data_IF_770023375750
#
_entry.id   IF_770023375750
#
_cell.length_a   1.000
_cell.length_b   1.000
_cell.length_c   1.000
_cell.angle_alpha   90.00
_cell.angle_beta   90.00
_cell.angle_gamma   90.00
#
_symmetry.space_group_name_H-M   'P 1'
#
loop_
_entity.id
_entity.type
_entity.pdbx_description
1 polymer ?
#
# COMPACT_ATOMS: atom_id res chain seq x y z
N UNK A 1 -15.42 6.89 24.14
CA UNK A 1 -16.85 6.54 24.52
C UNK A 1 -17.76 7.22 24.18
N UNK A 2 -18.34 6.46 23.07
CA UNK A 2 -19.89 6.95 21.96
C UNK A 2 -20.72 6.38 22.92
N UNK A 3 -21.14 7.86 23.46
CA UNK A 3 -22.16 7.92 24.23
C UNK A 3 -23.84 7.88 24.18
N UNK A 4 -23.77 8.18 22.59
CA UNK A 4 -24.89 8.07 22.44
C UNK A 4 -24.77 7.18 20.76
N UNK A 5 -25.48 5.71 20.96
CA UNK A 5 -25.61 5.02 20.19
C UNK A 5 -26.88 5.27 18.76
N UNK A 6 -27.02 5.93 18.31
CA UNK A 6 -27.60 6.70 16.85
C UNK A 6 -26.71 7.83 16.18
N UNK A 7 -26.72 7.09 14.89
CA UNK A 7 -26.48 7.45 13.50
C UNK A 7 -26.53 9.31 13.70
N UNK A 8 -25.72 10.39 14.04
CA UNK A 8 -26.15 11.44 13.26
C UNK A 8 -25.96 12.13 12.25
N UNK A 9 -26.38 12.57 11.35
CA UNK A 9 -26.26 13.61 10.31
C UNK A 9 -24.79 14.85 10.60
N UNK A 10 -24.27 14.71 9.81
CA UNK A 10 -23.30 15.45 9.60
C UNK A 10 -23.38 17.12 9.84
N UNK A 11 -22.54 18.05 10.56
CA UNK A 11 -22.77 19.01 11.25
C UNK A 11 -22.55 19.60 9.82
N UNK A 12 -23.29 20.97 9.49
CA UNK A 12 -23.36 21.85 8.30
C UNK A 12 -22.15 22.64 8.17
N UNK A 13 -21.73 23.06 7.10
CA UNK A 13 -20.51 24.48 6.86
C UNK A 13 -20.92 25.30 7.49
N UNK A 14 -20.22 26.24 8.35
CA UNK A 14 -20.55 27.51 8.08
C UNK A 14 -19.63 28.62 7.63
N UNK A 15 -20.74 29.19 6.89
CA UNK A 15 -19.98 29.98 6.22
C UNK A 15 -19.39 31.19 6.67
N UNK A 16 -18.45 32.07 6.35
CA UNK A 16 -17.59 32.39 6.59
C UNK A 16 -17.20 33.87 5.64
N UNK A 17 -16.37 34.56 5.89
CA UNK A 17 -16.37 35.78 5.16
C UNK A 17 -14.91 34.95 4.54
N UNK A 18 -14.90 35.38 3.09
CA UNK A 18 -13.95 35.24 1.95
C UNK A 18 -13.01 35.20 1.95
N UNK A 19 -12.63 36.50 2.93
CA UNK A 19 -10.82 36.88 3.49
C UNK A 19 -10.34 35.93 4.06
N UNK A 20 -10.89 35.48 5.36
CA UNK A 20 -10.74 34.59 6.39
C UNK A 20 -10.33 33.35 5.57
N UNK A 21 -11.33 32.64 4.61
CA UNK A 21 -11.04 31.59 3.50
C UNK A 21 -10.03 31.73 2.93
N UNK A 22 -9.86 32.88 2.21
CA UNK A 22 -8.42 33.07 1.36
C UNK A 22 -6.69 33.00 2.07
N UNK A 23 -6.96 33.68 3.56
CA UNK A 23 -6.02 33.76 4.65
C UNK A 23 -5.52 31.92 4.88
N UNK A 24 -6.78 31.07 5.46
CA UNK A 24 -6.69 29.85 5.98
C UNK A 24 -5.97 28.79 4.73
N UNK A 25 -6.59 29.18 3.54
CA UNK A 25 -6.02 28.29 2.59
C UNK A 25 -4.45 28.90 2.27
N UNK A 26 -4.23 29.78 2.17
CA UNK A 26 -2.72 30.61 1.75
C UNK A 26 -1.97 29.57 3.03
N UNK A 27 -2.09 29.72 4.20
CA UNK A 27 -1.53 29.09 5.47
C UNK A 27 -1.55 27.83 5.37
N UNK A 28 -2.53 27.34 5.23
CA UNK A 28 -2.53 25.63 5.13
C UNK A 28 -1.45 25.17 3.72
N UNK A 29 -1.67 26.05 2.37
CA UNK A 29 -0.96 25.79 1.24
C UNK A 29 1.06 25.88 1.70
N UNK A 30 1.18 26.49 2.41
CA UNK A 30 2.33 27.05 3.18
C UNK A 30 2.41 26.20 4.07
N UNK A 31 2.14 25.66 4.78
CA UNK A 31 2.23 24.63 6.03
C UNK A 31 2.17 22.78 5.02
N UNK A 32 1.69 22.76 4.25
CA UNK A 32 1.53 21.40 3.51
C UNK A 32 2.65 21.31 2.85
N UNK A 33 2.60 22.17 1.76
CA UNK A 33 3.80 22.51 1.17
C UNK A 33 5.30 23.65 1.41
N UNK A 34 5.84 23.14 2.05
CA UNK A 34 7.13 24.12 2.62
C UNK A 34 7.84 24.12 1.46
N UNK A 35 8.19 25.42 1.08
CA UNK A 35 9.20 25.86 0.01
C UNK A 35 10.64 25.52 0.90
N UNK A 36 11.31 24.61 0.47
CA UNK A 36 12.30 23.60 0.82
C UNK A 36 13.59 24.34 1.75
N UNK A 37 13.54 25.64 2.41
CA UNK A 37 14.22 26.23 3.67
C UNK A 37 13.78 26.71 4.81
N UNK A 38 12.60 26.21 5.06
CA UNK A 38 12.28 26.18 6.21
C UNK A 38 10.98 25.16 6.73
N UNK A 39 12.49 23.79 7.64
CA UNK A 39 11.44 22.81 8.38
C UNK A 39 11.27 23.61 10.06
N UNK A 40 10.49 24.46 10.02
CA UNK A 40 9.87 25.05 10.92
C UNK A 40 9.08 24.01 11.71
N UNK A 41 9.48 23.94 13.14
CA UNK A 41 9.12 22.58 13.62
C UNK A 41 7.49 22.82 13.74
N UNK A 42 6.89 21.66 13.41
CA UNK A 42 5.29 21.94 13.31
C UNK A 42 4.58 22.06 14.84
N UNK A 43 5.56 21.73 15.48
CA UNK A 43 5.13 21.68 16.91
C UNK A 43 4.87 23.51 17.36
N UNK A 44 5.90 24.36 16.91
CA UNK A 44 5.75 26.12 17.21
C UNK A 44 4.70 26.66 16.31
N UNK A 45 4.00 25.88 15.64
CA UNK A 45 2.95 26.82 14.89
C UNK A 45 1.52 26.99 15.08
N UNK A 46 1.49 28.50 15.78
CA UNK A 46 0.44 28.84 16.06
C UNK A 46 -0.85 28.73 15.10
N UNK A 47 -1.60 28.23 15.63
CA UNK A 47 -2.86 27.50 14.76
C UNK A 47 -4.15 28.68 14.70
N UNK A 48 -5.04 29.05 14.30
CA UNK A 48 -6.09 29.93 13.88
C UNK A 48 -7.01 29.63 14.80
N UNK A 49 -7.60 30.52 15.52
CA UNK A 49 -8.85 30.37 16.57
C UNK A 49 -9.96 28.97 15.92
N UNK A 50 -10.55 28.21 16.97
CA UNK A 50 -11.53 27.13 16.81
C UNK A 50 -12.33 27.52 15.75
N UNK A 51 -13.03 29.26 16.14
CA UNK A 51 -13.98 29.47 15.15
C UNK A 51 -13.60 29.47 13.53
N UNK A 52 -12.43 29.64 13.11
CA UNK A 52 -12.00 29.90 11.88
C UNK A 52 -11.89 28.27 11.55
N UNK A 53 -11.05 27.11 12.29
CA UNK A 53 -10.85 26.25 11.44
C UNK A 53 -12.17 25.08 11.15
N UNK A 54 -13.34 25.65 11.22
CA UNK A 54 -14.54 24.86 11.02
C UNK A 54 -14.87 25.22 10.04
N UNK A 55 -14.43 26.40 8.96
CA UNK A 55 -14.73 27.37 7.65
C UNK A 55 -14.47 25.73 5.94
N UNK A 56 -15.09 26.43 5.60
CA UNK A 56 -15.11 25.58 4.21
C UNK A 56 -13.77 26.60 3.46
N UNK A 57 -13.18 25.66 2.84
CA UNK A 57 -12.02 26.15 2.06
C UNK A 57 -11.91 26.12 0.51
N UNK A 58 -12.99 25.39 -0.24
CA UNK A 58 -12.95 25.32 -1.12
C UNK A 58 -14.88 25.22 -1.31
N UNK A 59 -14.73 25.22 -3.00
CA UNK A 59 -16.37 25.24 -3.35
C UNK A 59 -16.93 23.63 -3.22
N UNK A 60 -16.17 22.60 -2.82
CA UNK A 60 -16.71 21.33 -2.26
C UNK A 60 -17.09 21.32 -0.63
N UNK A 61 -16.83 22.52 -0.11
CA UNK A 61 -17.32 22.63 1.50
C UNK A 61 -16.20 22.05 2.09
N UNK A 62 -14.79 21.87 1.81
CA UNK A 62 -14.02 21.11 2.72
C UNK A 62 -13.64 22.07 3.67
N UNK A 63 -13.25 21.50 5.02
CA UNK A 63 -12.70 22.01 6.13
C UNK A 63 -11.03 21.77 6.02
N UNK A 64 -10.35 22.57 6.51
CA UNK A 64 -8.90 22.40 7.05
C UNK A 64 -8.83 20.64 7.52
N UNK A 65 -9.42 20.23 7.84
CA UNK A 65 -9.44 18.91 8.93
C UNK A 65 -9.43 17.77 7.35
N UNK A 66 -10.63 18.18 6.56
CA UNK A 66 -10.61 17.34 5.51
C UNK A 66 -9.43 17.48 4.62
N UNK A 67 -8.53 18.27 4.46
CA UNK A 67 -7.57 18.13 3.30
C UNK A 67 -6.40 17.51 3.73
N UNK A 68 -6.18 18.15 5.61
CA UNK A 68 -5.33 17.54 6.46
C UNK A 68 -5.42 16.27 6.36
N UNK A 69 -6.34 15.21 6.71
CA UNK A 69 -7.13 14.00 6.68
C UNK A 69 -6.87 13.18 4.80
N UNK A 70 -7.33 13.87 4.05
CA UNK A 70 -6.41 13.41 2.53
C UNK A 70 -5.06 13.44 2.35
N UNK A 71 -3.80 14.49 3.08
CA UNK A 71 -3.24 14.19 2.72
C UNK A 71 -2.24 13.20 3.79
N UNK A 72 -2.61 12.38 4.43
CA UNK A 72 -2.32 12.04 5.77
C UNK A 72 -1.52 12.00 6.60
N UNK A 73 -1.66 13.80 7.23
CA UNK A 73 -0.52 14.43 8.51
C UNK A 73 -1.30 14.25 9.40
N UNK A 74 -1.28 12.84 10.21
CA UNK A 74 -2.17 12.95 11.61
C UNK A 74 -1.18 13.61 12.68
N UNK A 75 -0.24 14.21 12.60
CA UNK A 75 0.29 14.96 13.65
C UNK A 75 -0.38 16.23 13.41
N UNK A 76 -1.17 16.65 12.34
CA UNK A 76 -1.52 18.02 12.42
C UNK A 76 -2.81 17.92 12.21
N UNK A 77 -3.32 17.07 12.02
CA UNK A 77 -4.88 16.59 12.19
C UNK A 77 -4.94 16.36 14.12
N UNK A 78 -4.36 15.86 14.74
CA UNK A 78 -4.33 15.97 16.18
C UNK A 78 -3.93 17.26 16.67
N UNK A 79 -3.22 17.95 16.27
CA UNK A 79 -3.14 19.78 16.83
C UNK A 79 -4.20 19.95 16.78
N UNK A 80 -4.62 20.43 14.94
CA UNK A 80 -6.28 21.19 14.94
C UNK A 80 -7.23 20.80 16.20
N UNK A 81 -7.77 19.09 16.46
CA UNK A 81 -8.71 18.55 16.94
C UNK A 81 -8.23 19.09 18.26
N UNK A 82 -6.76 19.41 18.85
CA UNK A 82 -6.76 20.21 19.82
C UNK A 82 -6.83 21.38 20.23
N UNK A 83 -6.45 22.19 18.74
CA UNK A 83 -7.01 23.68 18.87
C UNK A 83 -8.46 24.01 18.75
N UNK A 84 -9.27 23.19 18.94
CA UNK A 84 -10.87 23.26 18.90
C UNK A 84 -11.42 22.79 17.10
N UNK A 85 -10.95 22.26 16.08
CA UNK A 85 -11.58 21.95 15.33
C UNK A 85 -12.63 20.69 15.46
N UNK A 86 -13.95 20.62 14.96
CA UNK A 86 -14.98 19.27 14.85
C UNK A 86 -14.70 18.72 13.84
N UNK A 87 -14.57 17.51 14.52
CA UNK A 87 -14.52 16.10 13.34
C UNK A 87 -15.82 15.67 13.08
N UNK A 88 -16.94 16.51 13.26
CA UNK A 88 -18.14 15.76 12.53
C UNK A 88 -18.84 16.30 11.98
N UNK A 89 -18.08 17.71 11.27
CA UNK A 89 -18.32 18.73 10.17
C UNK A 89 -18.85 18.12 8.65
N UNK A 90 -19.49 18.19 7.74
CA UNK A 90 -19.55 17.28 6.54
C UNK A 90 -19.17 18.56 5.52
N UNK A 91 -18.63 18.00 4.65
CA UNK A 91 -18.42 18.86 3.54
C UNK A 91 -19.85 19.33 2.57
N UNK A 92 -19.91 20.21 1.24
CA UNK A 92 -21.13 20.62 0.73
C UNK A 92 -22.06 19.12 0.36
N UNK A 93 -21.02 17.53 0.30
CA UNK A 93 -21.93 16.42 0.16
C UNK A 93 -22.57 15.64 1.87
N UNK A 94 -21.69 16.70 3.31
CA UNK A 94 -22.25 16.16 3.70
C UNK A 94 -21.30 14.60 4.74
N UNK A 95 -19.77 14.87 3.52
CA UNK A 95 -19.02 13.65 4.08
C UNK A 95 -18.44 14.38 5.23
N UNK A 96 -18.27 13.59 6.00
CA UNK A 96 -16.72 14.07 7.40
C UNK A 96 -15.31 13.72 6.50
N UNK A 97 -14.49 14.53 7.51
CA UNK A 97 -13.25 13.49 6.96
C UNK A 97 -12.69 12.66 7.24
N UNK A 98 -13.54 11.75 8.40
CA UNK A 98 -13.41 9.87 8.09
C UNK A 98 -13.89 9.88 6.79
N UNK A 99 -14.90 9.93 6.15
CA UNK A 99 -15.39 10.05 5.52
C UNK A 99 -14.57 10.18 3.55
N UNK A 100 -14.28 11.25 3.74
CA UNK A 100 -13.02 11.66 2.96
C UNK A 100 -11.59 10.90 3.03
N UNK A 101 -11.49 10.39 4.15
CA UNK A 101 -10.06 9.54 4.30
C UNK A 101 -10.08 8.73 3.46
N UNK A 102 -11.19 7.47 3.50
CA UNK A 102 -11.52 6.32 3.19
C UNK A 102 -11.66 6.80 1.49
N UNK A 103 -11.89 7.46 0.86
CA UNK A 103 -11.93 8.20 -0.31
C UNK A 103 -10.65 8.48 -1.08
N UNK A 104 -9.40 8.63 -0.47
CA UNK A 104 -8.14 8.53 -0.94
C UNK A 104 -7.04 7.96 -0.15
N UNK A 105 -6.44 7.30 -1.38
CA UNK A 105 -5.40 6.14 -0.56
C UNK A 105 -3.91 6.51 -0.21
N UNK A 106 -3.92 7.76 0.08
CA UNK A 106 -2.90 8.10 0.99
C UNK A 106 -2.56 7.89 2.23
N UNK A 107 -3.78 7.35 2.55
CA UNK A 107 -3.89 7.23 4.23
C UNK A 107 -3.29 5.35 3.96
N UNK A 108 -3.70 4.80 3.24
CA UNK A 108 -3.35 3.40 3.10
C UNK A 108 -1.73 2.82 2.61
N UNK A 109 -1.07 4.25 2.13
CA UNK A 109 0.31 4.07 1.38
C UNK A 109 0.96 4.46 2.94
N UNK A 110 0.92 5.31 3.39
CA UNK A 110 1.35 5.76 4.68
C UNK A 110 1.16 4.72 5.82
N UNK A 111 -0.01 4.00 6.33
CA UNK A 111 -0.12 3.23 6.65
C UNK A 111 -1.04 3.90 7.71
N UNK A 112 -1.06 5.41 8.03
CA UNK A 112 -1.31 6.21 9.43
C UNK A 112 -2.61 6.13 9.59
N UNK A 113 -4.39 5.01 9.06
CA UNK A 113 -5.12 5.20 9.29
C UNK A 113 -5.81 4.55 10.47
N UNK A 114 -5.25 4.00 11.15
CA UNK A 114 -5.44 3.59 12.41
C UNK A 114 -5.30 4.70 13.69
N UNK A 115 -4.04 5.34 13.55
CA UNK A 115 -4.34 6.37 14.64
C UNK A 115 -4.79 7.57 14.20
N UNK A 116 -5.69 8.03 12.66
CA UNK A 116 -6.17 8.63 12.62
C UNK A 116 -7.84 8.37 12.87
N UNK A 117 -7.84 7.14 13.23
CA UNK A 117 -9.49 6.22 13.73
C UNK A 117 -8.95 6.79 15.25
N UNK A 118 -8.23 6.27 15.50
CA UNK A 118 -7.67 7.22 17.30
C UNK A 118 -8.53 8.25 17.58
N UNK A 119 -8.34 9.12 16.35
CA UNK A 119 -8.07 10.75 16.52
C UNK A 119 -10.00 11.11 16.21
N UNK A 120 -10.37 10.45 15.34
CA UNK A 120 -11.56 10.52 14.55
C UNK A 120 -12.54 10.08 15.05
N UNK A 121 -12.16 9.38 16.37
CA UNK A 121 -13.67 8.61 16.60
C UNK A 121 -15.15 9.07 17.21
N UNK A 122 -15.70 10.38 17.02
CA UNK A 122 -17.05 10.75 16.93
C UNK A 122 -17.11 11.19 15.73
N UNK A 123 -16.24 10.91 14.52
CA UNK A 123 -16.81 10.99 13.18
C UNK A 123 -17.21 9.70 12.61
N UNK A 124 -17.16 8.46 13.42
CA UNK A 124 -17.32 7.09 12.96
C UNK A 124 -19.10 7.06 12.85
N UNK A 125 -19.56 7.37 13.65
CA UNK A 125 -21.55 7.45 13.93
C UNK A 125 -22.07 8.59 13.16
N UNK A 126 -21.25 9.74 12.41
CA UNK A 126 -21.74 10.34 11.18
C UNK A 126 -22.21 9.84 10.02
N UNK A 127 -22.95 10.24 9.61
CA UNK A 127 -23.96 9.97 7.84
C UNK A 127 -23.64 11.23 7.22
N UNK A 128 -23.51 10.88 5.87
CA UNK A 128 -23.68 12.39 4.96
C UNK A 128 -24.93 12.58 4.48
N UNK A 129 -24.81 13.27 3.60
CA UNK A 129 -26.60 14.11 3.00
C UNK A 129 -27.33 12.98 2.11
N UNK A 130 -26.99 11.64 2.35
CA UNK A 130 -27.65 10.43 1.37
C UNK A 130 -27.64 9.65 2.15
N UNK A 131 -27.31 9.79 3.72
CA UNK A 131 -27.71 9.02 4.83
C UNK A 131 -26.45 7.51 4.88
N UNK A 132 -25.40 7.98 4.13
CA UNK A 132 -24.61 6.46 3.97
C UNK A 132 -23.48 6.63 5.34
N UNK A 133 -23.22 6.08 5.68
CA UNK A 133 -22.34 5.33 6.54
C UNK A 133 -20.85 5.35 6.11
N UNK A 134 -19.36 5.33 7.06
CA UNK A 134 -18.72 5.46 6.48
C UNK A 134 -18.44 3.94 5.96
N UNK A 135 -19.01 2.68 6.25
CA UNK A 135 -19.44 1.57 5.43
C UNK A 135 -19.70 1.69 4.03
N UNK A 136 -20.56 2.77 3.63
CA UNK A 136 -20.91 2.88 2.59
C UNK A 136 -20.19 3.58 1.47
N UNK A 137 -19.07 4.48 2.00
CA UNK A 137 -18.12 4.92 1.57
C UNK A 137 -16.39 4.15 1.13
N UNK A 138 -16.66 3.54 2.08
CA UNK A 138 -15.80 2.39 1.73
C UNK A 138 -16.09 0.95 0.48
N UNK A 139 -17.56 0.83 0.43
CA UNK A 139 -18.02 0.10 -0.40
C UNK A 139 -17.90 0.75 -1.87
N UNK A 140 -18.00 2.48 -1.52
CA UNK A 140 -18.20 3.06 -3.11
C UNK A 140 -16.78 3.28 -3.67
N UNK A 141 -15.75 2.88 -2.33
CA UNK A 141 -13.86 3.58 -3.20
C UNK A 141 -13.92 2.57 -3.84
N UNK A 142 -14.15 1.19 -3.97
CA UNK A 142 -14.11 0.19 -4.84
C UNK A 142 -14.42 0.57 -6.11
N UNK A 143 -14.94 1.62 -6.71
CA UNK A 143 -15.53 1.74 -7.71
C UNK A 143 -14.61 1.48 -8.89
N UNK A 144 -12.85 2.27 -8.13
CA UNK A 144 -12.25 2.61 -8.92
C UNK A 144 -10.74 1.70 -8.37
N UNK A 145 -10.84 0.88 -9.41
CA UNK A 145 -10.30 -0.56 -9.02
C UNK A 145 -8.67 -0.62 -8.31
N UNK A 146 -8.21 0.80 -8.77
CA UNK A 146 -6.90 0.92 -8.10
C UNK A 146 -7.34 1.43 -6.77
N UNK A 147 -8.03 1.78 -6.25
CA UNK A 147 -8.98 1.67 -4.46
C UNK A 147 -9.10 0.54 -4.22
N UNK A 148 -9.31 -0.47 -5.08
CA UNK A 148 -10.17 -1.75 -4.12
C UNK A 148 -9.00 -2.38 -2.62
N UNK A 149 -8.03 -2.59 -2.93
CA UNK A 149 -7.17 -3.10 -2.10
C UNK A 149 -7.14 -1.70 -0.52
N UNK A 150 -7.11 -0.86 -1.08
CA UNK A 150 -7.06 0.05 0.12
C UNK A 150 -8.38 0.43 0.97
N UNK A 151 -9.43 -0.21 -0.09
CA UNK A 151 -10.98 -0.21 0.53
C UNK A 151 -10.84 -1.43 1.26
N UNK A 152 -10.41 -2.60 1.16
CA UNK A 152 -10.71 -4.09 2.01
C UNK A 152 -9.35 -3.39 3.05
N UNK A 153 -8.51 -2.90 3.29
CA UNK A 153 -7.80 -3.03 4.38
C UNK A 153 -8.77 -1.06 5.49
N UNK A 154 -9.15 -0.50 4.83
CA UNK A 154 -10.16 0.27 5.57
C UNK A 154 -10.92 -0.62 6.05
N UNK A 155 -11.68 -1.24 5.74
CA UNK A 155 -12.67 -2.14 6.48
C UNK A 155 -12.17 -2.81 7.39
N UNK A 156 -10.91 -3.65 7.19
CA UNK A 156 -10.31 -4.41 8.06
C UNK A 156 -9.86 -3.81 8.87
N UNK A 157 -9.46 -2.54 8.96
CA UNK A 157 -8.26 -1.87 10.59
C UNK A 157 -9.70 -1.01 10.93
N UNK A 158 -10.84 -0.80 10.34
CA UNK A 158 -11.98 -0.02 10.86
C UNK A 158 -12.82 -0.93 11.95
N UNK A 159 -13.09 -2.63 11.29
CA UNK A 159 -13.55 -3.29 12.14
C UNK A 159 -12.17 -4.03 12.99
N UNK A 160 -11.01 -3.87 12.81
CA UNK A 160 -10.25 -4.18 14.09
C UNK A 160 -9.86 -3.22 15.03
N UNK A 161 -10.15 -1.76 14.84
CA UNK A 161 -10.25 -0.84 15.70
C UNK A 161 -12.10 -0.93 16.83
N UNK A 162 -13.07 -1.09 16.49
CA UNK A 162 -14.09 -0.92 16.70
C UNK A 162 -14.12 -2.29 17.81
N UNK A 163 -13.57 -3.67 17.15
CA UNK A 163 -13.15 -5.17 18.08
C UNK A 163 -12.51 -4.47 19.49
N UNK A 164 -11.55 -3.64 18.77
CA UNK A 164 -10.52 -3.69 20.36
C UNK A 164 -10.81 -2.46 20.83
N UNK A 165 -11.47 -1.55 20.45
CA UNK A 165 -11.77 -0.25 21.26
C UNK A 165 -13.00 -0.74 22.47
N UNK A 166 -14.36 -0.96 21.76
CA UNK A 166 -15.43 -1.20 22.46
C UNK A 166 -16.15 -2.69 22.16
N UNK A 167 -16.07 -3.59 22.92
CA UNK A 167 -16.60 -5.14 22.87
C UNK A 167 -18.40 -4.70 23.00
N UNK A 168 -18.46 -3.94 23.40
CA UNK A 168 -20.44 -2.90 23.30
C UNK A 168 -20.55 -1.91 22.33
N UNK A 169 -20.01 -1.46 21.57
CA UNK A 169 -19.88 -0.71 20.75
C UNK A 169 -19.85 -2.02 18.99
N UNK A 170 -19.61 -2.69 19.27
CA UNK A 170 -19.48 -4.12 18.34
C UNK A 170 -20.27 -4.50 17.83
N UNK A 171 -21.67 -4.59 19.23
CA UNK A 171 -22.93 -5.02 18.59
C UNK A 171 -24.06 -4.37 18.38
N UNK A 172 -23.27 -2.53 18.31
CA UNK A 172 -24.11 -1.64 17.96
C UNK A 172 -23.67 -1.81 16.50
N UNK A 173 -22.86 -1.48 16.24
CA UNK A 173 -22.24 -1.34 14.88
C UNK A 173 -22.57 -2.49 13.91
N UNK A 174 -22.66 -3.69 14.18
CA UNK A 174 -22.82 -4.91 13.75
C UNK A 174 -24.50 -5.13 13.30
N UNK A 175 -25.43 -4.58 14.31
CA UNK A 175 -27.12 -4.48 14.22
C UNK A 175 -27.57 -2.98 13.48
N UNK A 176 -26.60 -1.77 13.72
CA UNK A 176 -27.71 -0.87 13.41
C UNK A 176 -26.58 -0.14 12.28
N UNK A 177 -25.36 -0.16 12.17
CA UNK A 177 -24.63 0.75 10.93
C UNK A 177 -24.08 0.05 9.96
N UNK A 178 -24.07 -1.31 10.07
CA UNK A 178 -23.68 -2.67 8.88
C UNK A 178 -25.24 -2.68 8.08
N UNK A 179 -26.03 -3.01 8.63
CA UNK A 179 -27.61 -2.96 7.78
C UNK A 179 -27.73 -1.82 7.84
N UNK A 180 -27.58 -0.32 8.05
CA UNK A 180 -28.01 0.66 8.03
C UNK A 180 -28.34 1.13 6.45
N UNK A 181 -29.46 1.82 6.02
CA UNK A 181 -29.84 2.31 4.30
C UNK A 181 -29.18 3.40 3.93
N UNK A 182 -28.63 3.47 2.89
CA UNK A 182 -28.86 5.03 2.67
C UNK A 182 -30.49 5.46 2.07
N UNK A 183 -30.41 6.69 1.61
CA UNK A 183 -31.63 7.25 1.01
C UNK A 183 -32.76 6.79 -0.08
N UNK A 184 -31.31 5.85 -0.79
CA UNK A 184 -32.05 4.82 -2.11
C UNK A 184 -32.40 3.39 -1.49
N UNK A 185 -32.27 3.31 -0.19
CA UNK A 185 -32.25 1.68 0.41
C UNK A 185 -31.15 0.61 0.22
N UNK A 186 -30.36 1.21 -0.07
CA UNK A 186 -28.91 0.73 -0.58
C UNK A 186 -28.10 0.60 0.78
N UNK A 187 -27.99 -0.96 1.25
CA UNK A 187 -26.64 -1.78 2.45
C UNK A 187 -25.30 -1.45 1.73
N UNK A 188 -24.66 -0.92 2.58
CA UNK A 188 -22.99 -0.93 2.10
C UNK A 188 -22.80 -2.32 1.59
N UNK A 189 -23.55 -3.53 1.43
CA UNK A 189 -23.20 -5.00 0.71
C UNK A 189 -23.98 -5.39 -0.59
N UNK A 190 -25.05 -4.32 -0.32
CA UNK A 190 -25.58 -3.95 -2.10
C UNK A 190 -24.83 -3.42 -2.84
N UNK A 191 -24.22 -2.04 -2.23
CA UNK A 191 -23.66 -1.28 -2.96
C UNK A 191 -22.30 -2.21 -3.38
N UNK A 192 -21.54 -3.00 -2.39
CA UNK A 192 -20.45 -3.96 -3.47
C UNK A 192 -20.83 -4.60 -3.92
N UNK A 193 -21.56 -5.39 -3.97
CA UNK A 193 -22.61 -6.50 -5.12
C UNK A 193 -22.49 -5.74 -6.60
N UNK A 194 -23.50 -4.59 -6.59
CA UNK A 194 -23.13 -3.82 -7.73
C UNK A 194 -21.80 -3.13 -8.04
N UNK A 195 -20.71 -2.90 -7.42
CA UNK A 195 -19.50 -2.50 -8.20
C UNK A 195 -18.71 -3.94 -8.02
N UNK A 196 -19.47 -5.56 -8.24
CA UNK A 196 -18.86 -6.55 -8.46
C UNK A 196 -17.64 -6.61 -7.27
N UNK A 197 -17.06 -6.09 -6.36
CA UNK A 197 -16.16 -5.87 -5.76
C UNK A 197 -15.94 -7.22 -4.64
N UNK A 198 -15.66 -8.29 -5.59
CA UNK A 198 -15.96 -9.27 -4.45
C UNK A 198 -15.40 -9.80 -3.07
N UNK A 199 -14.03 -9.38 -3.42
CA UNK A 199 -13.06 -9.35 -1.96
C UNK A 199 -13.65 -8.39 -0.50
N UNK A 200 -14.67 -7.34 -1.14
CA UNK A 200 -15.25 -6.49 0.06
C UNK A 200 -16.42 -7.07 0.06
N UNK A 201 -17.17 -8.12 -0.74
CA UNK A 201 -18.43 -8.63 -0.65
C UNK A 201 -18.01 -9.54 0.45
N UNK A 202 -16.95 -10.64 0.77
CA UNK A 202 -16.27 -11.39 1.33
C UNK A 202 -16.42 -11.27 2.43
N UNK A 203 -15.01 -10.25 2.36
CA UNK A 203 -15.09 -9.59 3.97
C UNK A 203 -16.32 -9.11 4.68
N UNK A 204 -17.34 -8.74 3.89
CA UNK A 204 -18.50 -8.08 4.64
C UNK A 204 -19.27 -9.06 5.28
N UNK A 205 -19.07 -10.47 4.43
CA UNK A 205 -20.20 -11.27 4.54
C UNK A 205 -19.42 -11.99 5.95
N UNK A 206 -18.20 -12.16 6.03
CA UNK A 206 -17.25 -12.79 7.32
C UNK A 206 -17.80 -11.89 8.14
N UNK A 207 -17.70 -10.57 8.30
CA UNK A 207 -18.43 -9.64 9.24
C UNK A 207 -19.77 -9.84 9.54
N UNK A 208 -20.40 -10.53 9.26
CA UNK A 208 -22.12 -10.96 9.53
C UNK A 208 -23.08 -9.74 8.68
N UNK A 209 -22.71 -9.20 7.65
CA UNK A 209 -23.80 -8.36 7.10
C UNK A 209 -24.45 -8.98 6.66
N UNK A 210 -25.68 -8.60 6.70
CA UNK A 210 -27.11 -9.19 6.23
C UNK A 210 -27.67 -8.90 4.73
N UNK A 211 -27.63 -9.91 3.94
CA UNK A 211 -28.50 -9.53 2.74
C UNK A 211 -30.09 -8.98 3.25
N UNK A 212 -30.50 -8.82 4.40
CA UNK A 212 -32.01 -8.85 4.48
C UNK A 212 -32.55 -7.66 3.94
N UNK A 213 -33.34 -8.29 2.87
CA UNK A 213 -34.44 -7.25 1.65
C UNK A 213 -35.56 -7.71 1.48
N UNK A 214 -36.51 -7.30 2.35
CA UNK A 214 -37.99 -7.25 1.64
C UNK A 214 -38.26 -5.81 0.56
N UNK A 215 -37.60 -5.71 -0.40
CA UNK A 215 -37.69 -5.08 -1.72
C UNK A 215 -36.92 -4.93 -2.22
N UNK A 216 -37.01 -5.17 -3.60
CA UNK A 216 -37.12 -5.61 -4.81
C UNK A 216 -37.61 -7.09 -5.71
N UNK A 217 -38.42 -6.93 -6.23
CA UNK A 217 -38.62 -8.32 -6.96
C UNK A 217 -37.94 -7.85 -8.49
N UNK A 218 -36.97 -8.40 -9.31
CA UNK A 218 -37.45 -8.61 -10.24
C UNK A 218 -35.95 -9.57 -10.77
N UNK A 219 -36.07 -10.89 -10.32
CA UNK A 219 -34.93 -12.27 -11.41
C UNK A 219 -33.92 -12.22 -11.57
N UNK A 220 -33.26 -13.08 -10.88
CA UNK A 220 -32.24 -13.79 -10.57
C UNK A 220 -32.18 -14.78 -9.43
N UNK A 221 -33.02 -15.96 -9.39
CA UNK A 221 -32.56 -16.80 -8.49
C UNK A 221 -31.71 -17.51 -8.67
N UNK A 222 -30.44 -17.15 -7.43
CA UNK A 222 -29.36 -18.33 -7.49
C UNK A 222 -29.87 -19.55 -7.51
N UNK A 223 -29.48 -20.39 -8.58
CA UNK A 223 -29.13 -21.75 -8.30
C UNK A 223 -28.07 -22.43 -8.21
N UNK A 224 -27.39 -22.88 -6.90
CA UNK A 224 -26.52 -23.59 -7.00
C UNK A 224 -26.31 -24.88 -7.31
N UNK A 225 -25.90 -25.63 -8.14
CA UNK A 225 -25.31 -26.91 -8.13
C UNK A 225 -24.12 -26.86 -8.96
N UNK A 226 -23.06 -27.72 -8.69
CA UNK A 226 -22.08 -28.11 -9.74
C UNK A 226 -22.79 -29.60 -10.71
N UNK A 227 -22.58 -29.50 -12.33
CA UNK A 227 -22.92 -30.60 -13.15
C UNK A 227 -22.16 -30.63 -14.33
N UNK A 228 -21.16 -31.53 -14.80
CA UNK A 228 -20.82 -31.44 -16.29
C UNK A 228 -22.30 -31.92 -17.17
N UNK A 229 -22.09 -31.31 -18.34
CA UNK A 229 -22.03 -32.33 -19.81
C UNK A 229 -21.94 -31.39 -20.61
N UNK A 230 -20.85 -32.16 -21.65
CA UNK A 230 -21.26 -31.51 -23.28
C UNK A 230 -22.29 -31.04 -24.16
N UNK A 231 -21.88 -30.38 -25.30
CA UNK A 231 -22.67 -30.71 -27.10
C UNK A 231 -23.74 -29.77 -27.12
N UNK A 232 -23.30 -28.96 -28.28
CA UNK A 232 -23.83 -29.08 -29.12
C UNK A 232 -24.62 -28.36 -29.79
N UNK A 233 -24.45 -27.31 -30.91
CA UNK A 233 -25.02 -26.89 -31.76
C UNK A 233 -25.93 -25.78 -32.21
N UNK A 234 -26.28 -24.84 -32.56
CA UNK A 234 -27.26 -23.89 -33.84
C UNK A 234 -28.26 -23.39 -33.15
N UNK A 235 -28.45 -22.01 -33.57
CA UNK A 235 -28.03 -21.24 -34.73
C UNK A 235 -28.86 -19.66 -34.31
N UNK A 236 -28.29 -19.22 -35.01
CA UNK A 236 -29.07 -17.63 -35.13
C UNK A 236 -29.17 -16.44 -34.43
N UNK A 237 -28.04 -15.70 -34.67
CA UNK A 237 -28.37 -14.17 -35.51
C UNK A 237 -29.07 -13.38 -34.55
N UNK A 238 -27.40 -12.44 -34.41
CA UNK A 238 -27.87 -10.70 -34.52
C UNK A 238 -26.31 -10.12 -34.27
N UNK A 239 -25.52 -9.60 -35.41
CA UNK A 239 -24.64 -9.13 -35.72
C UNK A 239 -25.02 -7.39 -35.11
N UNK A 240 -24.77 -6.18 -34.60
CA UNK A 240 -24.33 -4.98 -34.59
C UNK A 240 -23.45 -4.51 -33.35
N UNK A 241 -22.02 -4.59 -34.63
CA UNK A 241 -20.79 -4.61 -33.59
C UNK A 241 -20.55 -3.59 -35.21
N UNK A 242 -20.93 -1.91 -35.33
CA UNK A 242 -20.14 -1.56 -36.26
C UNK A 242 -18.50 -0.79 -35.33
N UNK A 243 -17.90 -1.31 -35.12
CA UNK A 243 -16.44 -0.69 -35.25
C UNK A 243 -15.44 -0.20 -36.13
N UNK A 244 -15.81 1.14 -36.32
CA UNK A 244 -15.09 1.89 -37.04
C UNK A 244 -13.76 2.06 -37.20
N UNK A 245 -13.02 1.21 -37.50
CA UNK A 245 -11.51 1.58 -37.61
C UNK A 245 -11.32 2.28 -39.12
N UNK A 246 -10.72 3.44 -38.60
CA UNK A 246 -10.50 4.42 -39.24
C UNK A 246 -9.01 4.24 -39.92
N UNK A 247 -9.16 3.55 -41.10
CA UNK A 247 -7.57 3.40 -41.87
C UNK A 247 -7.13 4.88 -43.16
N UNK A 248 -6.51 5.51 -42.43
CA UNK A 248 -5.96 6.52 -43.51
C UNK A 248 -5.58 6.02 -44.56
N UNK A 249 -6.35 6.44 -45.70
CA UNK A 249 -5.40 5.42 -46.80
C UNK A 249 -5.60 6.74 -48.22
N UNK A 250 -4.90 7.74 -48.39
CA UNK A 250 -4.87 8.44 -49.78
C UNK A 250 -5.20 8.51 -50.89
N UNK A 251 -6.16 8.32 -51.41
CA UNK A 251 -6.13 8.65 -52.85
C UNK A 251 -7.27 10.05 -53.40
N UNK A 252 -6.20 10.63 -53.58
CA UNK A 252 -6.74 11.90 -54.57
C UNK A 252 -7.54 10.95 -56.19
N UNK A 253 -9.29 11.34 -56.32
CA UNK A 253 -9.56 11.36 -57.19
C UNK A 253 -11.13 12.13 -57.18
N UNK A 254 -11.45 12.96 -57.73
CA UNK A 254 -13.21 12.91 -57.51
C UNK A 254 -13.70 14.28 -57.66
N UNK A 255 -13.15 15.59 -58.30
CA UNK A 255 -13.27 16.38 -58.48
C UNK A 255 -13.83 16.57 -60.33
N UNK A 256 -15.17 15.94 -60.18
CA UNK A 256 -16.08 16.19 -61.42
C UNK A 256 -17.40 15.80 -61.41
N UNK A 257 -18.17 16.72 -60.98
CA UNK A 257 -19.43 16.82 -61.06
C UNK A 257 -20.77 17.26 -60.59
N UNK A 258 -20.58 18.22 -61.10
CA UNK A 258 -21.98 19.56 -60.04
C UNK A 258 -22.20 20.71 -61.78
N UNK A 259 -22.74 19.77 -62.82
CA UNK A 259 -23.41 21.31 -63.32
C UNK A 259 -24.61 21.89 -62.58
N UNK A 260 -24.78 22.83 -62.30
CA UNK A 260 -25.93 24.01 -62.11
C UNK A 260 -26.49 24.47 -63.35
N UNK A 261 -27.39 23.65 -63.49
CA UNK A 261 -28.34 24.61 -64.53
C UNK A 261 -29.34 25.59 -64.13
N UNK A 262 -29.07 27.31 -64.59
CA UNK A 262 -29.86 27.88 -63.87
C UNK A 262 -29.96 28.84 -64.71
N UNK A 263 -31.53 29.12 -65.76
CA UNK A 263 -31.70 29.90 -66.35
C UNK A 263 -32.28 31.21 -66.18
N UNK A 264 -31.57 31.93 -67.09
CA UNK A 264 -31.63 33.38 -66.33
C UNK A 264 -33.03 34.55 -66.12
N UNK A 265 -33.30 35.75 -65.22
CA UNK A 265 -33.44 36.73 -66.01
C UNK A 265 -32.83 37.59 -64.61
N UNK A 266 -31.90 38.30 -64.16
CA UNK A 266 -32.00 39.31 -63.56
C UNK A 266 -29.75 39.97 -63.71
N UNK A 267 -29.78 40.66 -65.24
CA UNK A 267 -28.61 41.25 -65.40
C UNK A 267 -27.93 42.23 -64.26
N UNK A 268 -27.20 41.95 -63.35
CA UNK A 268 -25.56 43.06 -63.03
C UNK A 268 -25.07 42.61 -62.10
N UNK A 269 -24.84 41.63 -61.08
CA UNK A 269 -24.12 41.36 -60.41
C UNK A 269 -24.24 40.10 -59.72
N UNK A 270 -24.68 39.04 -60.47
CA UNK A 270 -24.58 37.62 -59.87
C UNK A 270 -23.02 37.23 -60.32
N UNK A 271 -22.43 37.57 -61.36
CA UNK A 271 -21.20 36.89 -62.17
C UNK A 271 -19.95 37.59 -60.62
N UNK A 272 -20.38 38.64 -60.16
CA UNK A 272 -19.64 39.12 -59.62
C UNK A 272 -19.87 38.59 -58.47
N UNK A 273 -21.13 38.47 -57.12
CA UNK A 273 -21.37 38.21 -56.37
C UNK A 273 -20.71 36.67 -56.41
N UNK A 274 -20.61 35.78 -57.49
CA UNK A 274 -19.81 34.06 -57.52
C UNK A 274 -18.56 34.49 -57.29
N UNK A 275 -18.02 35.42 -57.82
CA UNK A 275 -16.44 35.42 -58.21
C UNK A 275 -15.90 36.27 -56.37
N UNK A 276 -17.42 36.82 -55.51
CA UNK A 276 -16.58 37.12 -54.16
C UNK A 276 -17.02 35.94 -53.54
N UNK A 277 -18.09 35.12 -53.32
CA UNK A 277 -18.02 33.84 -52.60
C UNK A 277 -17.21 33.11 -52.90
N UNK A 278 -16.59 32.63 -54.24
CA UNK A 278 -15.54 32.47 -54.41
C UNK A 278 -14.11 32.66 -54.20
N UNK A 279 -14.45 33.71 -53.93
CA UNK A 279 -13.00 34.55 -53.14
C UNK A 279 -13.16 34.09 -51.68
N UNK A 280 -14.03 34.59 -51.29
CA UNK A 280 -14.38 34.20 -49.64
C UNK A 280 -14.13 33.13 -49.42
N UNK A 281 -14.54 31.77 -50.15
CA UNK A 281 -14.44 30.67 -49.55
C UNK A 281 -13.02 29.89 -50.28
N UNK A 282 -12.23 30.77 -50.98
CA UNK A 282 -10.85 30.06 -51.06
C UNK A 282 -10.18 31.01 -49.79
N UNK A 283 -10.20 32.11 -49.48
CA UNK A 283 -10.01 32.82 -48.01
C UNK A 283 -9.81 31.81 -46.53
N UNK A 284 -11.21 31.53 -46.75
CA UNK A 284 -11.28 30.71 -45.52
C UNK A 284 -11.25 29.40 -45.29
N UNK A 285 -10.93 28.85 -46.76
CA UNK A 285 -9.84 27.64 -46.94
C UNK A 285 -8.72 27.85 -46.69
N UNK A 286 -8.12 29.13 -47.20
CA UNK A 286 -6.45 29.36 -47.06
C UNK A 286 -6.22 29.41 -45.34
N UNK A 287 -7.54 30.32 -44.65
CA UNK A 287 -7.42 30.56 -43.15
C UNK A 287 -7.27 29.07 -42.66
N UNK A 288 -8.57 28.28 -42.53
CA UNK A 288 -8.58 26.84 -41.89
C UNK A 288 -7.43 26.28 -42.21
N UNK A 289 -6.91 26.08 -43.12
CA UNK A 289 -5.38 25.54 -43.93
C UNK A 289 -4.43 26.22 -42.48
N UNK A 290 -3.96 27.19 -43.32
CA UNK A 290 -2.88 28.27 -41.95
C UNK A 290 -3.50 27.59 -40.33
N UNK A 291 -4.43 27.28 -40.12
CA UNK A 291 -5.08 27.27 -38.65
C UNK A 291 -4.56 25.78 -38.31
N UNK A 292 -4.81 24.91 -39.18
CA UNK A 292 -5.01 23.56 -39.07
C UNK A 292 -3.25 23.20 -39.39
N UNK A 293 -2.04 23.82 -40.20
CA UNK A 293 -0.64 23.99 -39.67
C UNK A 293 -0.36 24.57 -38.19
N UNK A 294 -0.80 25.55 -38.00
CA UNK A 294 -0.80 25.78 -36.93
C UNK A 294 -0.99 25.01 -35.63
N UNK A 295 -2.15 24.29 -35.59
CA UNK A 295 -2.45 23.35 -35.04
C UNK A 295 -1.79 22.31 -35.10
N UNK A 296 -1.05 21.78 -35.90
CA UNK A 296 -0.40 20.79 -36.17
C UNK A 296 0.72 20.81 -35.46
N UNK A 297 1.60 22.00 -35.69
CA UNK A 297 3.09 22.87 -35.01
C UNK A 297 3.47 22.68 -34.00
N UNK A 298 1.95 23.53 -32.72
CA UNK A 298 2.33 23.24 -31.93
C UNK A 298 1.37 22.26 -30.75
N UNK A 299 1.10 21.14 -32.05
CA UNK A 299 1.03 19.76 -31.17
C UNK A 299 2.22 18.73 -31.19
N UNK A 300 2.88 19.17 -32.29
CA UNK A 300 4.28 18.84 -32.19
C UNK A 300 4.90 19.13 -31.05
N UNK A 301 5.25 20.15 -30.63
CA UNK A 301 5.72 20.82 -30.06
C UNK A 301 5.46 20.64 -28.35
N UNK A 302 4.01 20.48 -28.38
CA UNK A 302 3.26 19.43 -26.99
C UNK A 302 4.22 18.21 -26.93
N UNK A 303 4.31 17.52 -28.05
CA UNK A 303 4.81 16.09 -28.00
C UNK A 303 6.34 16.34 -27.53
N UNK A 304 6.88 17.09 -27.89
CA UNK A 304 8.46 17.43 -27.53
C UNK A 304 8.43 17.14 -26.21
N UNK A 305 7.57 18.71 -25.76
CA UNK A 305 7.94 19.08 -24.62
C UNK A 305 7.51 17.73 -23.10
N UNK A 306 6.09 16.95 -23.81
CA UNK A 306 6.15 15.62 -23.25
C UNK A 306 6.80 15.04 -23.03
N UNK A 307 7.56 14.41 -24.53
CA UNK A 307 8.67 13.47 -24.28
C UNK A 307 9.52 13.69 -23.28
N UNK A 308 10.11 15.06 -23.03
CA UNK A 308 11.43 15.58 -22.40
C UNK A 308 11.09 15.75 -21.09
N UNK A 309 9.67 15.86 -20.58
CA UNK A 309 9.26 15.79 -19.27
C UNK A 309 9.06 14.16 -18.64
N UNK A 310 8.52 13.25 -19.56
CA UNK A 310 9.07 11.66 -19.45
C UNK A 310 10.02 11.24 -19.33
N UNK A 311 11.15 11.79 -20.32
CA UNK A 311 12.53 11.30 -19.92
C UNK A 311 13.03 12.18 -18.30
N UNK A 312 13.20 13.36 -18.18
CA UNK A 312 13.28 13.72 -16.82
C UNK A 312 12.59 12.87 -15.48
N UNK A 313 11.54 12.63 -15.81
CA UNK A 313 10.44 11.65 -14.54
C UNK A 313 11.00 10.44 -14.60
N UNK A 314 12.01 9.43 -15.79
CA UNK A 314 12.41 8.50 -15.41
C UNK A 314 13.76 8.73 -15.08
N UNK A 315 14.37 9.92 -15.16
CA UNK A 315 15.35 9.79 -14.57
C UNK A 315 15.41 10.47 -13.01
N UNK A 316 14.56 11.38 -12.56
CA UNK A 316 14.35 11.74 -11.78
C UNK A 316 13.62 9.75 -10.35
N UNK A 317 12.94 9.20 -11.07
CA UNK A 317 12.73 7.79 -10.76
C UNK A 317 13.73 6.82 -10.38
N UNK A 318 15.06 6.52 -11.53
CA UNK A 318 15.76 6.35 -11.09
C UNK A 318 16.85 6.57 -9.88
N UNK A 319 16.92 7.96 -9.99
CA UNK A 319 17.41 8.30 -8.70
C UNK A 319 16.90 8.26 -7.93
N UNK A 320 15.95 8.50 -7.48
CA UNK A 320 14.80 8.05 -5.96
C UNK A 320 14.72 6.26 -5.74
N UNK A 321 14.89 5.17 -6.79
CA UNK A 321 14.74 3.73 -6.80
C UNK A 321 16.73 3.77 -6.24
N UNK A 322 17.58 4.34 -6.56
CA UNK A 322 18.97 4.59 -5.99
C UNK A 322 19.01 4.79 -4.27
N UNK A 323 18.21 6.38 -3.46
CA UNK A 323 18.40 6.62 -2.92
C UNK A 323 17.73 5.66 -1.91
N UNK A 324 16.74 5.28 -1.92
CA UNK A 324 16.02 3.76 -1.57
C UNK A 324 16.87 2.81 -0.71
N UNK A 325 17.62 2.62 -2.27
CA UNK A 325 18.58 1.29 -2.00
C UNK A 325 19.26 1.67 -1.05
N UNK A 326 20.03 2.33 -1.01
CA UNK A 326 20.81 3.53 0.13
C UNK A 326 20.74 3.51 0.99
N UNK A 327 19.57 4.09 1.37
CA UNK A 327 18.81 4.23 2.74
C UNK A 327 18.57 2.74 3.43
N UNK A 328 18.02 1.72 2.57
CA UNK A 328 18.05 -0.07 2.85
C UNK A 328 19.45 -0.50 3.41
N UNK A 329 20.70 -0.47 2.29
CA UNK A 329 21.42 -0.52 3.21
C UNK A 329 22.39 0.47 4.21
N UNK A 330 22.18 1.34 4.44
CA UNK A 330 22.34 2.23 5.83
C UNK A 330 21.37 1.50 6.77
N UNK A 331 20.22 1.21 6.80
CA UNK A 331 19.56 0.59 7.75
C UNK A 331 20.27 -1.06 8.21
N UNK A 332 20.81 -1.78 7.34
CA UNK A 332 21.40 -3.08 7.22
C UNK A 332 22.27 -2.40 8.23
N UNK A 333 23.26 -2.22 7.72
CA UNK A 333 24.54 -1.52 8.75
C UNK A 333 24.49 -0.84 10.11
N UNK A 334 23.00 -0.06 10.25
CA UNK A 334 23.03 0.68 11.40
C UNK A 334 22.49 -0.93 12.82
N UNK A 335 21.55 -1.91 11.95
CA UNK A 335 21.30 -2.77 12.83
C UNK A 335 22.38 -3.34 13.25
N UNK A 336 23.50 -3.74 12.18
CA UNK A 336 24.95 -4.41 12.23
C UNK A 336 25.65 -3.74 13.50
N UNK A 337 25.80 -2.42 13.45
CA UNK A 337 26.45 -1.66 14.29
C UNK A 337 25.64 -1.68 15.26
N UNK A 338 24.43 -1.74 15.94
CA UNK A 338 23.49 -1.88 17.23
C UNK A 338 24.08 -3.21 17.36
N UNK A 339 23.59 -4.67 16.40
CA UNK A 339 24.53 -6.00 17.12
C UNK A 339 25.77 -6.09 17.69
N UNK A 340 26.80 -5.30 16.72
CA UNK A 340 28.25 -5.26 17.00
C UNK A 340 28.25 -4.61 19.08
N UNK A 341 27.24 -3.61 18.86
CA UNK A 341 27.50 -2.84 20.12
C UNK A 341 27.12 -3.29 21.45
N UNK A 342 25.92 -4.00 21.00
CA UNK A 342 25.42 -5.13 21.95
C UNK A 342 26.22 -6.36 22.29
N UNK A 343 27.05 -6.71 21.46
CA UNK A 343 27.75 -7.63 22.03
C UNK A 343 29.13 -6.99 22.87
N UNK A 344 29.44 -5.85 22.28
CA UNK A 344 30.89 -5.22 22.63
C UNK A 344 29.95 -5.15 24.52
N UNK A 345 28.96 -4.54 24.71
CA UNK A 345 28.15 -4.12 25.65
C UNK A 345 28.45 -5.75 26.73
N UNK A 346 27.36 -6.52 26.07
CA UNK A 346 27.54 -7.98 26.37
C UNK A 346 29.42 -8.42 27.20
N UNK A 347 30.49 -8.41 26.46
CA UNK A 347 31.62 -8.95 26.57
C UNK A 347 32.06 -7.97 27.46
N UNK A 348 31.70 -6.63 27.77
CA UNK A 348 32.40 -5.77 28.70
C UNK A 348 31.13 -5.81 30.32
N UNK A 349 30.32 -6.43 30.38
CA UNK A 349 29.44 -6.98 31.64
C UNK A 349 30.17 -8.41 31.68
N UNK A 350 30.22 -9.25 30.90
CA UNK A 350 30.96 -10.35 31.31
C UNK A 350 32.59 -10.26 31.82
N UNK A 351 33.08 -9.61 31.40
CA UNK A 351 34.39 -8.99 32.24
C UNK A 351 34.14 -8.04 33.29
N UNK A 352 32.98 -7.44 33.61
CA UNK A 352 33.11 -7.22 35.28
C UNK A 352 33.43 -7.91 36.16
N UNK A 353 34.34 -7.02 36.50
CA UNK A 353 35.31 -8.18 38.03
C UNK A 353 34.53 -8.55 39.11
N UNK A 354 34.34 -9.39 39.17
CA UNK A 354 33.43 -9.60 41.02
C UNK A 354 34.30 -9.20 42.16
N UNK A 355 33.52 -8.50 43.01
CA UNK A 355 34.03 -8.23 43.59
C UNK A 355 34.79 -6.97 44.19
N UNK A 356 33.97 -5.48 44.44
CA UNK A 356 34.86 -4.94 45.67
C UNK A 356 35.99 -4.12 45.35
N UNK A 357 36.24 -3.56 44.23
CA UNK A 357 36.85 -2.50 44.15
C UNK A 357 36.25 -1.20 44.19
N UNK A 358 36.15 0.10 45.23
CA UNK A 358 36.56 1.15 45.16
C UNK A 358 36.92 1.68 44.37
N UNK A 359 36.35 2.92 43.97
CA UNK A 359 36.81 4.14 43.15
C UNK A 359 37.49 4.39 41.53
N UNK A 360 36.81 5.04 40.91
CA UNK A 360 36.75 5.43 39.96
C UNK A 360 38.14 5.20 39.42
N UNK A 361 38.55 4.90 37.83
CA UNK A 361 39.00 4.63 37.19
C UNK A 361 38.21 4.49 35.66
N UNK A 362 38.40 5.80 35.44
CA UNK A 362 38.38 5.90 33.76
C UNK A 362 39.06 5.07 33.12
N UNK A 363 38.57 4.24 31.81
CA UNK A 363 38.92 3.61 31.17
C UNK A 363 39.73 3.74 30.13
N UNK A 364 40.05 5.12 30.47
CA UNK A 364 41.56 5.71 29.20
C UNK A 364 42.98 5.33 29.87
N UNK A 365 42.81 4.79 31.26
CA UNK A 365 44.12 4.57 31.73
C UNK A 365 44.34 3.03 32.33
N UNK A 366 44.12 2.10 31.79
CA UNK A 366 44.28 0.71 31.95
C UNK A 366 45.80 0.86 31.21
N UNK A 367 46.79 0.24 31.80
CA UNK A 367 48.14 0.71 30.86
C UNK A 367 48.02 -0.35 29.55
N UNK A 368 48.19 -0.03 28.42
CA UNK A 368 48.25 -0.56 27.20
C UNK A 368 48.39 -2.35 27.09
N UNK A 369 49.85 -2.52 27.56
CA UNK A 369 50.32 -3.43 28.13
C UNK A 369 49.37 -4.61 29.26
N UNK A 370 48.27 -4.20 29.75
CA UNK A 370 47.28 -4.89 30.42
C UNK A 370 46.54 -5.55 29.26
N UNK A 371 46.01 -4.68 28.65
CA UNK A 371 44.70 -4.94 27.08
C UNK A 371 45.04 -5.89 26.48
N UNK A 372 46.75 -6.08 25.63
CA UNK A 372 47.26 -6.50 24.79
C UNK A 372 47.20 -7.85 25.55
N UNK A 373 47.51 -8.27 27.10
CA UNK A 373 48.04 -9.38 27.55
C UNK A 373 46.69 -10.01 27.87
N UNK A 374 45.68 -9.25 28.27
CA UNK A 374 44.37 -9.83 27.99
C UNK A 374 43.67 -10.31 26.37
N UNK A 375 44.01 -9.74 25.51
CA UNK A 375 43.57 -10.19 24.28
C UNK A 375 44.12 -11.10 23.94
N UNK A 376 45.70 -11.28 24.41
CA UNK A 376 46.62 -12.66 23.62
C UNK A 376 45.57 -13.74 24.85
N UNK A 377 45.29 -13.60 26.33
CA UNK A 377 45.09 -14.36 26.74
C UNK A 377 43.44 -15.07 25.95
N UNK A 378 42.88 -14.27 25.53
CA UNK A 378 41.54 -14.59 25.09
C UNK A 378 41.60 -14.86 23.69
N UNK A 379 42.55 -14.88 23.23
CA UNK A 379 43.04 -15.18 21.80
C UNK A 379 43.61 -17.08 22.49
N UNK A 380 44.24 -17.13 22.84
CA UNK A 380 44.64 -18.54 23.41
C UNK A 380 43.73 -19.14 23.61
N UNK A 381 42.97 -18.81 25.04
CA UNK A 381 41.42 -19.48 25.31
C UNK A 381 40.57 -19.62 23.85
N UNK A 382 40.22 -19.02 23.13
CA UNK A 382 39.57 -19.30 21.67
C UNK A 382 39.63 -20.44 20.84
N UNK A 383 41.16 -20.02 20.61
CA UNK A 383 41.95 -21.02 19.76
C UNK A 383 42.26 -22.61 20.53
N UNK A 384 42.17 -22.51 22.04
CA UNK A 384 42.02 -24.01 22.59
C UNK A 384 40.26 -24.22 22.43
N UNK A 385 39.61 -23.41 22.59
CA UNK A 385 38.22 -24.04 22.08
C UNK A 385 37.84 -24.66 20.52
N UNK A 386 38.41 -24.30 19.48
CA UNK A 386 38.43 -24.07 18.17
C UNK A 386 39.38 -25.64 17.86
N UNK A 387 40.30 -25.63 18.67
CA UNK A 387 40.85 -27.29 18.49
C UNK A 387 39.98 -28.30 19.43
N UNK A 388 39.69 -27.79 20.20
CA UNK A 388 38.30 -28.91 21.26
C UNK A 388 37.23 -28.77 19.94
N UNK A 389 36.60 -28.02 19.30
CA UNK A 389 35.36 -27.96 18.53
C UNK A 389 35.71 -28.88 17.35
N UNK A 390 36.60 -28.65 16.92
CA UNK A 390 37.50 -29.60 15.83
C UNK A 390 37.64 -30.95 15.73
N UNK A 391 38.27 -31.42 17.04
CA UNK A 391 38.59 -32.71 17.69
C UNK A 391 36.90 -33.55 18.21
N UNK A 392 35.98 -32.98 18.83
CA UNK A 392 34.90 -32.90 18.68
C UNK A 392 33.78 -33.61 17.19
N UNK A 393 34.29 -32.69 16.13
CA UNK A 393 33.54 -32.65 14.64
C UNK A 393 34.51 -34.43 14.24
N UNK A 394 35.66 -33.98 14.61
CA UNK A 394 36.78 -35.06 13.72
C UNK A 394 36.36 -36.62 14.49
N UNK A 395 36.23 -36.35 15.37
CA UNK A 395 35.38 -37.72 16.66
C UNK A 395 33.96 -37.91 15.80
N UNK A 396 33.06 -37.46 15.56
CA UNK A 396 31.67 -37.64 15.14
C UNK A 396 31.91 -37.85 13.57
N UNK A 397 33.22 -37.06 12.89
CA UNK A 397 32.79 -37.94 11.03
C UNK A 397 33.27 -39.26 11.33
N UNK A 398 34.40 -39.79 12.37
CA UNK A 398 34.91 -40.80 12.29
C UNK A 398 33.97 -41.98 12.51
N UNK A 399 33.35 -41.73 13.49
CA UNK A 399 32.02 -42.73 13.64
C UNK A 399 30.95 -42.92 12.96
N UNK A 400 30.60 -41.49 12.27
CA UNK A 400 29.63 -41.60 10.92
C UNK A 400 30.42 -42.41 9.84
N UNK A 401 31.63 -42.66 9.79
CA UNK A 401 32.36 -43.49 8.51
C UNK A 401 32.58 -44.39 8.98
N UNK A 402 32.67 -44.90 10.25
CA UNK A 402 32.60 -46.37 10.45
C UNK A 402 31.25 -47.16 10.77
N UNK A 403 30.22 -46.19 10.91
CA UNK A 403 28.86 -46.50 10.43
C UNK A 403 28.38 -47.01 9.32
N UNK A 404 28.67 -46.39 8.69
CA UNK A 404 28.70 -46.24 7.02
C UNK A 404 29.39 -47.26 6.68
N UNK A 405 30.92 -47.65 6.75
CA UNK A 405 31.73 -48.57 6.57
C UNK A 405 30.76 -49.92 6.50
N UNK A 406 30.40 -50.34 8.10
CA UNK A 406 29.83 -51.12 8.30
C UNK A 406 28.43 -51.61 7.43
N UNK A 407 27.61 -50.64 7.20
CA UNK A 407 26.34 -50.84 6.78
C UNK A 407 26.33 -50.69 4.84
N UNK A 408 27.29 -50.61 4.65
CA UNK A 408 27.38 -50.99 3.17
C UNK A 408 28.88 -51.78 2.20
N UNK A 409 29.36 -52.21 3.48
CA UNK A 409 29.92 -53.23 3.98
C UNK A 409 31.79 -52.45 2.58
N UNK A 410 31.68 -51.45 2.98
CA UNK A 410 32.89 -51.32 2.15
C UNK A 410 33.98 -50.80 3.24
N UNK A 411 35.08 -50.97 2.70
CA UNK A 411 36.26 -50.16 3.88
C UNK A 411 36.35 -48.64 3.76
N UNK A 412 36.61 -48.00 5.28
CA UNK A 412 36.35 -47.05 5.45
C UNK A 412 37.69 -46.07 5.08
N UNK A 413 38.42 -46.04 4.18
CA UNK A 413 38.82 -45.26 2.99
C UNK A 413 38.06 -44.62 1.60
N UNK A 414 36.99 -45.53 1.71
CA UNK A 414 36.39 -45.51 0.60
C UNK A 414 34.96 -44.85 0.53
N UNK A 415 34.36 -44.59 1.71
CA UNK A 415 32.86 -44.10 2.15
C UNK A 415 32.93 -42.38 1.78
N UNK A 416 34.17 -42.40 1.76
CA UNK A 416 33.95 -40.36 1.61
C UNK A 416 33.92 -39.94 0.05
N UNK A 417 34.38 -41.21 -1.26
CA UNK A 417 34.27 -40.89 -2.47
C UNK A 417 33.34 -40.87 -2.84
N UNK A 418 32.29 -41.85 -2.10
CA UNK A 418 30.87 -42.57 -2.51
C UNK A 418 29.88 -41.24 -1.38
N UNK A 419 30.11 -40.84 -0.87
CA UNK A 419 29.54 -39.56 -0.26
C UNK A 419 28.57 -38.88 -0.76
N UNK A 420 29.16 -38.09 -1.89
CA UNK A 420 28.26 -37.36 -2.66
C UNK A 420 27.35 -38.12 -3.39
N UNK A 421 27.64 -39.15 -3.80
CA UNK A 421 26.41 -40.13 -4.50
C UNK A 421 24.83 -40.69 -4.05
N UNK A 422 25.65 -41.18 -2.61
CA UNK A 422 24.76 -41.41 -1.77
C UNK A 422 24.28 -40.44 -0.98
N UNK A 423 24.31 -39.37 -0.95
CA UNK A 423 23.76 -38.11 -0.52
C UNK A 423 22.64 -37.64 -1.71
N UNK A 424 22.98 -37.49 -2.81
CA UNK A 424 22.23 -37.41 -4.18
C UNK A 424 20.92 -38.51 -4.65
N UNK A 425 21.72 -39.45 -3.59
CA UNK A 425 20.46 -40.44 -3.82
C UNK A 425 19.41 -40.47 -3.06
N UNK A 426 19.86 -39.79 -1.55
CA UNK A 426 19.01 -39.76 -0.87
C UNK A 426 17.93 -38.74 -1.03
N UNK A 427 18.36 -37.64 -1.44
CA UNK A 427 17.77 -36.36 -2.02
C UNK A 427 16.90 -36.55 -2.80
N UNK A 428 17.05 -37.57 -3.92
CA UNK A 428 15.95 -38.06 -4.67
C UNK A 428 14.92 -38.68 -4.16
N UNK A 429 15.27 -39.72 -3.28
CA UNK A 429 14.23 -40.25 -2.80
C UNK A 429 12.90 -39.97 -1.51
N UNK A 430 13.50 -38.84 -0.86
CA UNK A 430 12.97 -38.21 -0.46
C UNK A 430 13.29 -36.77 -0.12
N UNK A 431 12.29 -35.33 -1.13
CA UNK A 431 11.67 -34.41 -1.19
C UNK A 431 12.11 -33.51 0.21
N UNK A 432 12.31 -34.31 1.31
CA UNK A 432 12.24 -33.80 2.89
C UNK A 432 14.12 -33.58 3.53
N UNK A 433 14.76 -31.95 3.81
CA UNK A 433 15.89 -32.72 4.32
C UNK A 433 16.16 -33.35 5.46
N UNK A 434 17.28 -34.33 5.25
CA UNK A 434 17.67 -35.31 6.08
C UNK A 434 17.64 -34.20 8.02
N UNK A 435 16.88 -34.74 8.60
CA UNK A 435 16.93 -34.35 10.26
C UNK A 435 18.34 -34.96 10.86
N UNK A 436 18.63 -34.07 10.64
CA UNK A 436 20.11 -34.34 11.68
C UNK A 436 19.86 -34.47 13.24
N UNK A 437 18.89 -34.26 13.50
CA UNK A 437 18.61 -34.62 15.14
C UNK A 437 17.79 -35.52 15.87
N UNK A 438 17.37 -36.27 14.20
CA UNK A 438 16.68 -37.79 14.92
C UNK A 438 18.13 -38.23 15.28
N UNK A 439 18.77 -38.28 14.11
CA UNK A 439 20.17 -39.39 14.10
C UNK A 439 21.20 -38.90 15.13
N UNK A 440 21.18 -37.64 15.38
CA UNK A 440 21.35 -37.88 16.70
C UNK A 440 21.12 -38.30 18.23
N UNK A 441 19.90 -38.62 18.23
CA UNK A 441 19.33 -39.09 19.15
C UNK A 441 19.28 -40.46 19.01
N UNK A 442 19.16 -41.42 17.83
CA UNK A 442 19.58 -42.83 17.12
C UNK A 442 20.75 -42.99 17.87
N UNK A 443 22.49 -42.29 17.80
CA UNK A 443 23.41 -42.12 18.31
C UNK A 443 23.54 -41.89 19.70
N UNK A 444 22.82 -41.18 20.47
CA UNK A 444 22.42 -41.13 21.90
C UNK A 444 22.29 -42.81 22.51
N UNK A 445 21.16 -43.22 21.64
CA UNK A 445 20.31 -44.26 22.14
C UNK A 445 21.24 -45.55 21.95
N UNK A 446 22.14 -45.81 21.02
CA UNK A 446 22.74 -47.02 20.49
C UNK A 446 24.05 -46.95 21.03
N UNK A 447 24.68 -45.48 21.17
CA UNK A 447 26.19 -45.05 22.01
C UNK A 447 26.39 -45.62 23.01
N UNK A 448 25.20 -45.92 23.82
CA UNK A 448 24.96 -46.12 25.49
C UNK A 448 25.83 -47.89 25.39
N UNK A 449 26.22 -48.41 24.27
CA UNK A 449 26.19 -50.07 24.15
C UNK A 449 27.71 -50.59 24.23
N UNK A 450 28.74 -49.31 24.03
CA UNK A 450 30.49 -49.69 24.54
C UNK A 450 30.63 -48.91 25.49
N UNK A 451 30.27 -48.97 26.58
CA UNK A 451 31.21 -48.10 27.61
C UNK A 451 31.35 -48.57 29.04
N UNK A 452 31.30 -50.26 29.25
CA UNK A 452 31.29 -50.85 30.30
C UNK A 452 31.80 -52.20 30.11
N UNK A 453 33.29 -52.38 30.00
CA UNK A 453 33.95 -53.02 30.30
C UNK A 453 36.25 -52.23 30.38
N UNK A 454 36.01 -51.62 31.40
CA UNK A 454 37.20 -51.46 31.54
C UNK A 454 37.41 -51.56 33.36
N UNK A 455 37.30 -52.88 33.77
CA UNK A 455 37.54 -53.15 35.50
C UNK A 455 39.47 -53.02 35.01
N UNK A 456 39.71 -51.96 36.01
CA UNK A 456 40.91 -51.30 36.73
C UNK A 456 40.95 -51.98 37.91
N UNK A 457 41.50 -53.62 38.01
CA UNK A 457 41.97 -54.39 38.70
C UNK A 457 43.49 -53.72 39.46
N UNK A 458 43.82 -53.26 40.29
CA UNK A 458 44.79 -52.99 41.23
C UNK A 458 45.96 -51.79 40.69
#
# INVERSE_FOLDING_TARGET
MIQDPQLRPSLPVQQVSSDIKNQLENFLKELLFPNNDKSEDLNNIQLPPADQLNSPLDDEGNTPLHWLVSVAHVTLVRRLIEAGADSCIGCARGETPLMRAVSCTNNYDAGTFESLLDILEPSIICVDTLGRTVFHHIALATNVPACAPAAKYYLDILMGWIVRNSSQNLKWVLQEMLPARDKNGETCLNIAERLNAQSIVEALNEYGATNESPSLTSGAKANSSSGNFQGTSNDSNSNNDNNMNINLNSNNQGLSGFELNMSASNKSDIPGLVSQLQDVLGRVENEHKSEIKEATETFEQLQIKLNIVKEQLVSENERLSRAKRLKEQNLILSEQINSISEYKNQLSRNFAPSSTINNNLDLNNIPIKAQIEAYKRNQKLLDQHLENVIEERLNLENKFRRVLALCLKVDEDKVDGMLDGLLQAIEAENGDEPSTGEMQEFLKRHGSIVGSNTSVNN
#
